data_IF_440203885515
#
_entry.id   IF_440203885515
#
_cell.length_a   1.000
_cell.length_b   1.000
_cell.length_c   1.000
_cell.angle_alpha   90.00
_cell.angle_beta   90.00
_cell.angle_gamma   90.00
#
_symmetry.space_group_name_H-M   'P 1'
#
loop_
_entity.id
_entity.type
_entity.pdbx_description
1 polymer ?
#
# COMPACT_ATOMS: atom_id res chain seq x y z
N UNK A 1 11.78 -23.91 -19.34
CA UNK A 1 10.04 -23.36 -18.99
C UNK A 1 10.27 -23.18 -17.69
N UNK A 2 10.31 -21.58 -17.34
CA UNK A 2 10.57 -21.08 -15.82
C UNK A 2 9.21 -20.90 -15.53
N UNK A 3 8.09 -21.83 -14.83
CA UNK A 3 7.38 -21.58 -14.28
C UNK A 3 7.45 -21.59 -12.82
N UNK A 4 7.65 -20.27 -11.67
CA UNK A 4 6.82 -20.60 -10.33
C UNK A 4 7.12 -19.23 -9.85
N UNK A 5 6.60 -18.03 -10.29
CA UNK A 5 6.27 -17.26 -9.10
C UNK A 5 4.70 -16.90 -9.23
N UNK A 6 3.84 -17.31 -8.33
CA UNK A 6 2.50 -16.90 -8.48
C UNK A 6 1.91 -18.36 -7.39
N UNK A 7 2.44 -18.32 -6.17
CA UNK A 7 1.58 -19.68 -5.67
C UNK A 7 1.08 -18.97 -3.88
N UNK A 8 1.18 -17.43 -3.71
CA UNK A 8 0.73 -17.11 -2.82
C UNK A 8 0.43 -15.38 -2.86
N UNK A 9 -0.01 -15.11 -3.78
CA UNK A 9 -0.91 -13.84 -4.12
C UNK A 9 -1.90 -13.66 -2.72
N UNK A 10 -2.11 -13.36 -1.53
CA UNK A 10 -2.77 -13.29 -0.75
C UNK A 10 -3.46 -11.96 -1.11
N UNK A 11 -4.69 -12.43 -2.36
CA UNK A 11 -5.48 -11.10 -2.43
C UNK A 11 -6.11 -10.47 -1.27
N UNK A 12 -5.39 -9.46 -0.86
CA UNK A 12 -5.63 -9.05 0.37
C UNK A 12 -6.98 -7.77 -0.13
N UNK A 13 -7.87 -8.02 0.26
CA UNK A 13 -8.73 -6.98 -0.11
C UNK A 13 -8.82 -5.65 1.02
N UNK A 14 -8.60 -4.87 0.79
CA UNK A 14 -8.48 -3.64 1.59
C UNK A 14 -10.41 -2.96 1.40
N UNK A 15 -10.57 -2.64 2.92
CA UNK A 15 -11.71 -2.07 3.44
C UNK A 15 -11.91 -0.36 3.55
N UNK A 16 -12.64 0.30 2.89
CA UNK A 16 -12.61 1.83 3.08
C UNK A 16 -12.66 1.81 4.72
N UNK A 17 -11.48 2.87 5.06
CA UNK A 17 -11.48 3.69 6.33
C UNK A 17 -9.88 2.94 6.82
N UNK A 18 -9.68 1.41 5.85
CA UNK A 18 -8.29 1.21 5.94
C UNK A 18 -7.18 2.22 6.20
N UNK A 19 -5.75 1.96 6.63
CA UNK A 19 -5.05 2.66 6.73
C UNK A 19 -3.74 1.30 5.79
N UNK A 20 -3.39 2.16 4.60
CA UNK A 20 -2.51 1.74 3.70
C UNK A 20 -1.05 2.53 3.19
N UNK A 21 -0.40 1.76 2.70
CA UNK A 21 1.08 2.55 2.36
C UNK A 21 1.47 2.73 0.25
N UNK A 22 1.09 3.28 0.21
CA UNK A 22 1.47 3.59 -1.14
C UNK A 22 2.94 2.79 -1.54
N UNK A 23 3.63 2.51 -2.86
CA UNK A 23 4.51 2.18 -3.30
C UNK A 23 4.62 3.73 -4.33
N UNK A 24 5.83 3.96 -3.87
CA UNK A 24 6.46 4.73 -4.68
C UNK A 24 7.77 4.73 -5.65
N UNK A 25 7.90 4.62 -6.59
CA UNK A 25 8.46 3.92 -8.09
C UNK A 25 9.62 4.83 -8.22
N UNK A 26 10.01 6.02 -7.10
CA UNK A 26 11.03 7.34 -7.93
C UNK A 26 12.01 6.42 -7.09
N UNK A 27 13.26 7.11 -8.08
CA UNK A 27 14.73 6.87 -7.70
C UNK A 27 15.27 7.36 -6.34
N UNK A 28 14.68 6.92 -5.31
CA UNK A 28 14.86 7.68 -4.33
C UNK A 28 16.60 6.82 -3.71
N UNK A 29 17.35 7.44 -3.05
CA UNK A 29 18.77 6.72 -2.24
C UNK A 29 18.61 5.47 -1.63
N UNK A 30 19.44 5.30 -1.46
CA UNK A 30 19.63 3.46 -1.29
C UNK A 30 18.96 3.07 0.14
N UNK A 31 18.67 4.14 1.37
CA UNK A 31 18.25 4.03 2.51
C UNK A 31 16.54 4.82 2.44
N UNK A 32 16.11 5.18 1.65
CA UNK A 32 14.81 5.76 2.00
C UNK A 32 13.72 4.58 1.35
N UNK A 33 12.36 4.71 2.07
CA UNK A 33 10.92 3.43 2.03
C UNK A 33 10.27 3.83 0.72
N UNK A 34 10.35 2.64 -0.18
CA UNK A 34 10.16 3.17 -1.16
C UNK A 34 8.19 2.94 -0.97
N UNK A 35 7.42 3.05 0.45
CA UNK A 35 6.60 2.91 0.38
C UNK A 35 6.42 4.59 1.26
N UNK A 36 4.69 5.40 0.60
CA UNK A 36 4.73 6.43 1.23
C UNK A 36 3.16 6.41 1.70
N UNK A 37 3.12 7.35 2.85
CA UNK A 37 1.55 7.42 3.81
C UNK A 37 1.99 6.79 4.88
N UNK A 38 1.17 7.07 5.77
CA UNK A 38 -0.06 6.21 5.94
C UNK A 38 -1.40 6.92 5.02
N UNK A 39 -1.96 6.22 4.24
CA UNK A 39 -2.97 7.06 3.30
C UNK A 39 -3.99 5.87 4.18
N UNK A 40 -5.74 6.67 4.21
CA UNK A 40 -6.55 5.87 4.55
C UNK A 40 -7.43 5.50 2.66
N UNK A 41 -8.12 4.08 2.61
CA UNK A 41 -9.07 3.92 1.65
C UNK A 41 -10.54 4.41 1.99
N UNK A 42 -10.42 5.82 1.01
CA UNK A 42 -11.70 6.37 0.71
C UNK A 42 -12.58 5.53 0.01
N UNK A 43 -12.32 4.63 -1.50
CA UNK A 43 -13.34 4.22 -1.89
C UNK A 43 -12.24 2.48 -2.60
N UNK A 44 -13.37 1.40 -2.48
CA UNK A 44 -12.75 0.40 -2.65
C UNK A 44 -13.67 -0.08 -4.14
N UNK A 45 -12.74 -0.27 -5.68
CA UNK A 45 -13.17 -0.38 -7.07
C UNK A 45 -13.56 -1.60 -7.22
N UNK A 46 -13.67 -1.20 -8.69
CA UNK A 46 -13.57 -3.24 -8.99
C UNK A 46 -12.74 -3.25 -9.24
N UNK A 47 -12.20 -4.63 -9.38
CA UNK A 47 -10.74 -4.97 -10.23
C UNK A 47 -9.51 -5.01 -9.28
N UNK A 48 -9.64 -4.58 -8.36
CA UNK A 48 -8.78 -4.59 -7.69
C UNK A 48 -8.02 -2.63 -7.21
N UNK A 49 -8.84 -1.75 -8.16
CA UNK A 49 -8.37 -0.33 -8.10
C UNK A 49 -8.92 0.20 -6.63
N UNK A 50 -8.46 1.19 -5.75
CA UNK A 50 -8.71 1.67 -4.49
C UNK A 50 -8.37 3.18 -5.11
N UNK A 51 -9.27 3.86 -4.19
CA UNK A 51 -8.94 5.14 -4.02
C UNK A 51 -8.38 5.01 -2.74
N UNK A 52 -7.41 5.97 -2.45
CA UNK A 52 -6.96 6.35 -1.26
C UNK A 52 -6.84 8.20 -1.31
N UNK A 53 -6.79 8.35 0.24
CA UNK A 53 -6.85 10.07 0.77
C UNK A 53 -6.08 10.13 1.50
N UNK A 54 -4.98 10.89 1.27
CA UNK A 54 -3.87 11.37 2.10
C UNK A 54 -5.02 12.64 3.65
N UNK A 55 -4.10 12.65 4.64
CA UNK A 55 -4.64 13.55 5.48
C UNK A 55 -4.59 15.00 4.72
N UNK A 56 -3.74 15.05 3.97
CA UNK A 56 -3.80 16.37 3.42
C UNK A 56 -5.28 16.80 2.14
N UNK A 57 -6.38 15.77 2.10
CA UNK A 57 -7.16 15.87 1.21
C UNK A 57 -6.97 15.75 -0.30
N UNK A 58 -5.48 15.25 -0.76
CA UNK A 58 -5.13 14.40 -1.76
C UNK A 58 -6.21 13.25 -2.29
N UNK A 59 -6.58 12.64 -2.84
CA UNK A 59 -7.09 11.47 -3.38
C UNK A 59 -6.22 11.01 -4.51
N UNK A 60 -5.84 9.76 -4.41
CA UNK A 60 -5.16 8.80 -5.54
C UNK A 60 -5.32 7.61 -5.61
N UNK A 61 -5.77 7.05 -7.32
CA UNK A 61 -6.04 6.13 -7.65
C UNK A 61 -5.17 4.68 -7.90
N UNK A 62 -5.12 4.03 -6.66
CA UNK A 62 -3.88 3.09 -6.89
C UNK A 62 -4.56 2.09 -7.04
N UNK A 63 -3.77 0.53 -7.72
CA UNK A 63 -3.62 -0.87 -7.78
C UNK A 63 -3.37 -1.15 -6.41
N UNK A 64 -4.29 -2.34 -5.66
CA UNK A 64 -4.19 -3.22 -4.67
C UNK A 64 -3.08 -3.74 -4.62
N UNK A 65 -2.27 -3.83 -5.49
CA UNK A 65 -1.20 -4.60 -5.71
C UNK A 65 0.52 -3.65 -5.35
N UNK A 66 0.32 -2.32 -5.39
CA UNK A 66 1.07 -0.97 -4.89
C UNK A 66 0.53 -0.13 -3.39
N UNK A 67 -0.47 -1.09 -3.09
CA UNK A 67 -0.93 -1.41 -1.70
C UNK A 67 -0.36 -2.14 -0.87
N UNK A 68 -0.01 -1.69 0.56
CA UNK A 68 0.55 -2.76 1.79
C UNK A 68 -0.41 -1.87 2.68
N UNK A 69 -0.94 -3.23 3.60
CA UNK A 69 -1.79 -2.84 4.93
C UNK A 69 -0.65 -2.01 5.70
N UNK A 70 -0.85 -0.67 6.26
CA UNK A 70 -0.94 -0.10 7.13
C UNK A 70 0.12 -0.34 8.64
N UNK A 71 0.80 -1.66 8.43
CA UNK A 71 0.76 -1.87 10.58
C UNK A 71 2.14 -0.85 10.77
N UNK A 72 0.94 0.34 11.90
CA UNK A 72 1.18 0.62 12.98
C UNK A 72 2.22 -0.26 13.78
N UNK A 73 3.16 -0.52 13.29
CA UNK A 73 4.25 -1.67 14.44
C UNK A 73 4.52 -0.62 15.75
N UNK A 74 3.58 -1.08 16.36
CA UNK A 74 4.03 0.11 17.68
C UNK A 74 5.10 -0.88 18.49
N UNK A 75 6.05 -1.26 17.61
CA UNK A 75 7.41 -2.25 18.38
C UNK A 75 8.60 -1.85 17.80
N UNK A 76 9.10 -0.56 16.88
CA UNK A 76 9.99 -0.25 16.57
C UNK A 76 10.74 0.60 17.54
N UNK A 77 10.88 0.23 18.91
CA UNK A 77 11.85 0.68 19.76
C UNK A 77 13.01 -0.39 19.98
N UNK A 78 14.06 -0.16 19.22
CA UNK A 78 15.39 -0.80 20.01
C UNK A 78 15.89 -0.18 21.15
N UNK A 79 15.92 -1.03 22.44
CA UNK A 79 16.58 -0.53 23.54
C UNK A 79 18.01 0.49 23.18
#
# INVERSE_FOLDING_TARGET
MEIRYNRDVKIYKFKIGDYVLKRVEIEKSKLESYWEGPYQVERVLAKGAYIINDNHGSRDLVNGDLLKMYNASNNMIPE
#
